data_IF_132793150639
#
_entry.id   IF_132793150639
#
_cell.length_a   1.000
_cell.length_b   1.000
_cell.length_c   1.000
_cell.angle_alpha   90.00
_cell.angle_beta   90.00
_cell.angle_gamma   90.00
#
_symmetry.space_group_name_H-M   'P 1'
#
loop_
_entity.id
_entity.type
_entity.pdbx_description
1 polymer ?
#
# COMPACT_ATOMS: atom_id res chain seq x y z
N UNK A 1 47.27 47.68 -14.59
CA UNK A 1 46.14 47.85 -14.14
C UNK A 1 45.77 46.16 -15.19
N UNK A 2 46.63 45.31 -15.19
CA UNK A 2 46.77 43.83 -16.18
C UNK A 2 46.62 43.33 -14.86
N UNK A 3 47.50 42.86 -14.52
CA UNK A 3 47.15 41.96 -13.19
C UNK A 3 46.52 41.91 -12.36
N UNK A 4 45.97 43.13 -11.69
CA UNK A 4 44.70 42.99 -10.42
C UNK A 4 43.44 42.46 -11.55
N UNK A 5 43.24 43.01 -12.36
CA UNK A 5 42.20 42.33 -13.32
C UNK A 5 42.32 40.25 -13.94
N UNK A 6 43.52 40.26 -13.98
CA UNK A 6 43.35 38.87 -13.78
C UNK A 6 43.25 38.03 -12.74
N UNK A 7 43.97 38.13 -11.66
CA UNK A 7 43.75 38.07 -10.06
C UNK A 7 41.89 37.93 -9.76
N UNK A 8 41.48 39.09 -9.89
CA UNK A 8 39.65 39.65 -10.10
C UNK A 8 39.38 38.00 -10.68
N UNK A 9 39.57 37.76 -12.09
CA UNK A 9 38.89 36.83 -13.03
C UNK A 9 38.55 35.20 -12.74
N UNK A 10 40.19 34.80 -11.89
CA UNK A 10 40.42 33.24 -10.97
C UNK A 10 39.58 33.61 -10.24
N UNK A 11 39.40 34.49 -9.04
CA UNK A 11 38.17 34.73 -8.37
C UNK A 11 37.17 34.09 -8.65
N UNK A 12 36.52 34.94 -9.47
CA UNK A 12 35.33 35.41 -9.66
C UNK A 12 34.78 33.27 -10.33
N UNK A 13 35.80 32.94 -10.81
CA UNK A 13 35.47 31.72 -11.69
C UNK A 13 35.18 30.63 -10.53
N UNK A 14 36.47 30.66 -9.64
CA UNK A 14 36.19 29.73 -8.70
C UNK A 14 35.24 30.49 -7.78
N UNK A 15 34.73 31.38 -7.48
CA UNK A 15 33.35 31.12 -6.74
C UNK A 15 32.18 30.89 -7.56
N UNK A 16 31.94 30.93 -8.93
CA UNK A 16 30.96 30.46 -9.93
C UNK A 16 31.09 29.07 -9.86
N UNK A 17 32.21 28.25 -9.98
CA UNK A 17 32.15 26.71 -9.64
C UNK A 17 31.93 25.76 -8.27
N UNK A 18 31.84 27.30 -7.30
CA UNK A 18 31.88 26.67 -5.99
C UNK A 18 30.22 26.90 -5.65
N UNK A 19 29.75 27.43 -6.65
CA UNK A 19 28.17 27.82 -6.41
C UNK A 19 27.55 26.94 -7.33
N UNK A 20 28.17 26.65 -8.26
CA UNK A 20 27.62 25.51 -9.34
C UNK A 20 27.73 23.95 -8.56
N UNK A 21 28.86 23.73 -7.86
CA UNK A 21 28.92 22.49 -6.95
C UNK A 21 28.01 22.33 -6.09
N UNK A 22 27.72 23.41 -4.91
CA UNK A 22 27.24 23.47 -3.63
C UNK A 22 25.82 23.16 -4.79
N UNK A 23 25.14 23.89 -5.35
CA UNK A 23 24.12 23.77 -6.08
C UNK A 23 23.46 22.19 -6.48
N UNK A 24 24.88 21.50 -7.41
CA UNK A 24 24.74 20.03 -7.67
C UNK A 24 24.61 18.94 -6.30
N UNK A 25 25.38 19.00 -5.97
CA UNK A 25 25.21 18.21 -3.92
C UNK A 25 24.17 18.48 -3.40
N UNK A 26 23.66 19.60 -3.25
CA UNK A 26 21.79 19.91 -2.77
C UNK A 26 21.00 18.93 -3.78
N UNK A 27 21.10 19.03 -5.27
CA UNK A 27 20.45 18.86 -5.87
C UNK A 27 20.30 16.78 -6.18
N UNK A 28 21.59 16.13 -5.70
CA UNK A 28 22.04 14.92 -5.26
C UNK A 28 21.38 13.94 -4.44
N UNK A 29 21.23 15.23 -3.34
CA UNK A 29 20.99 14.59 -1.89
C UNK A 29 19.67 14.25 -1.27
N UNK A 30 18.84 14.67 -1.88
CA UNK A 30 17.41 14.75 -1.52
C UNK A 30 16.56 14.17 -2.30
N UNK A 31 16.19 13.09 -2.94
CA UNK A 31 15.24 12.61 -3.33
C UNK A 31 14.71 11.50 -2.07
N UNK A 32 15.82 10.54 -1.59
CA UNK A 32 15.14 9.34 -0.58
C UNK A 32 14.52 9.19 0.22
N UNK A 33 14.95 10.44 0.72
CA UNK A 33 14.43 10.28 2.43
C UNK A 33 12.64 11.44 2.45
N UNK A 34 12.21 12.06 1.56
CA UNK A 34 10.93 12.98 1.40
C UNK A 34 9.97 11.96 0.33
N UNK A 35 10.59 10.76 -0.30
CA UNK A 35 9.08 9.80 -0.95
C UNK A 35 9.62 8.31 0.23
N UNK A 36 9.89 8.82 1.06
CA UNK A 36 9.95 7.56 2.15
C UNK A 36 9.08 8.09 3.17
N UNK A 37 8.98 8.97 3.59
CA UNK A 37 8.37 9.85 4.39
C UNK A 37 6.81 9.94 4.11
N UNK A 38 6.55 10.30 2.49
CA UNK A 38 5.46 10.35 2.01
C UNK A 38 4.61 8.77 1.94
N UNK A 39 5.50 8.08 1.54
CA UNK A 39 5.32 6.67 1.52
C UNK A 39 4.35 6.10 2.78
N UNK A 40 5.13 6.28 3.36
CA UNK A 40 3.92 6.09 4.80
C UNK A 40 3.11 6.68 5.66
N UNK A 41 3.35 7.82 5.17
CA UNK A 41 1.96 8.87 5.57
C UNK A 41 0.56 8.47 4.40
N UNK A 42 1.12 7.65 3.87
CA UNK A 42 0.12 7.29 2.40
C UNK A 42 0.25 5.96 3.21
N UNK A 43 0.32 4.96 3.60
CA UNK A 43 -0.11 3.83 4.11
C UNK A 43 -0.43 4.16 5.26
N UNK A 44 -0.15 4.41 6.40
CA UNK A 44 -1.15 5.06 7.46
C UNK A 44 -2.77 5.64 7.51
N UNK A 45 -2.15 6.93 6.19
CA UNK A 45 -3.82 7.52 5.75
C UNK A 45 -4.58 6.65 5.34
N UNK A 46 -4.47 5.35 4.67
CA UNK A 46 -5.49 4.59 4.06
C UNK A 46 -6.06 3.21 4.88
N UNK A 47 -4.47 3.02 5.86
CA UNK A 47 -4.52 1.65 7.11
C UNK A 47 -6.46 2.51 7.46
N UNK A 48 -6.31 3.63 8.24
CA UNK A 48 -6.67 4.34 8.99
C UNK A 48 -8.51 4.23 8.86
N UNK A 49 -8.48 4.60 7.75
CA UNK A 49 -9.58 4.93 6.71
C UNK A 49 -10.57 3.77 6.54
N UNK A 50 -9.70 2.86 5.87
CA UNK A 50 -10.19 1.39 5.60
C UNK A 50 -10.50 0.85 7.07
N UNK A 51 -9.83 0.76 8.29
CA UNK A 51 -10.14 0.17 9.22
C UNK A 51 -11.57 1.07 10.06
N UNK A 52 -11.79 2.21 9.90
CA UNK A 52 -13.03 2.41 10.26
C UNK A 52 -14.31 2.06 9.21
N UNK A 53 -13.88 1.46 8.13
CA UNK A 53 -15.02 0.93 7.43
C UNK A 53 -15.15 -0.37 7.38
N UNK A 54 -14.51 -0.90 7.59
CA UNK A 54 -14.22 -2.47 8.06
C UNK A 54 -15.72 -2.91 8.88
N UNK A 55 -16.50 -2.43 9.96
CA UNK A 55 -17.88 -3.05 9.87
C UNK A 55 -19.09 -2.96 8.91
N UNK A 56 -18.93 -1.92 7.97
CA UNK A 56 -19.66 -1.91 6.99
C UNK A 56 -19.08 -2.69 5.92
N UNK A 57 -18.00 -3.57 5.89
CA UNK A 57 -17.44 -4.34 4.88
C UNK A 57 -17.54 -5.97 5.80
N UNK A 58 -17.47 -5.92 6.41
CA UNK A 58 -18.57 -7.25 8.08
C UNK A 58 -19.67 -7.81 7.69
N UNK A 59 -20.60 -6.21 7.66
CA UNK A 59 -21.79 -6.22 7.42
C UNK A 59 -22.18 -6.97 5.98
N UNK A 60 -21.39 -6.57 5.03
CA UNK A 60 -21.81 -6.69 3.78
C UNK A 60 -21.70 -8.17 3.33
N UNK A 61 -20.32 -8.91 4.11
CA UNK A 61 -20.22 -9.71 3.42
C UNK A 61 -20.82 -11.09 4.24
N UNK A 62 -21.41 -12.08 3.75
CA UNK A 62 -22.23 -13.19 4.08
C UNK A 62 -21.05 -13.86 4.60
N UNK A 63 -21.27 -14.56 5.86
CA UNK A 63 -20.25 -15.48 6.59
C UNK A 63 -18.37 -14.92 6.78
N UNK A 64 -18.69 -14.05 6.91
CA UNK A 64 -17.45 -12.77 7.47
C UNK A 64 -17.70 -12.52 8.57
N UNK A 65 -16.86 -12.74 10.01
CA UNK A 65 -17.62 -12.16 10.70
C UNK A 65 -16.16 -11.34 11.59
N UNK A 66 -15.22 -11.48 11.04
CA UNK A 66 -14.05 -10.23 11.72
C UNK A 66 -12.26 -10.07 10.21
N UNK A 67 -12.68 -8.78 10.64
CA UNK A 67 -11.89 -8.35 9.37
C UNK A 67 -10.38 -7.81 10.12
N UNK A 68 -9.26 -8.09 9.70
CA UNK A 68 -7.85 -7.17 10.37
C UNK A 68 -7.13 -6.96 8.70
N UNK A 69 -7.03 -5.73 9.24
CA UNK A 69 -6.10 -5.08 8.26
C UNK A 69 -4.57 -5.30 8.72
N UNK A 70 -3.65 -5.90 8.40
CA UNK A 70 -2.57 -6.20 8.83
C UNK A 70 -1.37 -5.40 8.40
N UNK A 71 -1.26 -5.03 7.02
CA UNK A 71 -0.19 -4.17 7.17
C UNK A 71 -0.55 -3.55 5.27
N UNK A 72 0.29 -2.49 4.50
CA UNK A 72 0.10 -1.98 3.37
C UNK A 72 1.06 -2.15 2.30
N UNK A 73 0.96 -2.75 1.01
CA UNK A 73 2.02 -3.28 0.18
C UNK A 73 2.09 -2.70 -0.87
N UNK A 74 3.04 -1.59 -1.19
CA UNK A 74 2.86 -1.03 -2.98
C UNK A 74 3.39 -1.89 -3.51
N UNK A 75 3.13 -2.02 -5.08
CA UNK A 75 3.21 -2.51 -6.27
C UNK A 75 3.73 -1.48 -6.98
N UNK A 76 3.60 -0.21 -7.25
CA UNK A 76 3.79 0.89 -7.43
C UNK A 76 4.32 1.76 -6.50
N UNK A 77 5.39 2.74 -6.90
CA UNK A 77 5.75 3.58 -6.50
C UNK A 77 6.03 5.13 -7.02
N UNK A 78 5.00 4.81 -7.96
CA UNK A 78 5.39 6.28 -8.51
C UNK A 78 3.43 6.75 -8.74
N UNK A 79 3.48 7.89 -9.09
CA UNK A 79 1.64 8.72 -8.86
C UNK A 79 1.05 8.39 -9.74
N UNK A 80 0.09 7.36 -10.27
CA UNK A 80 -0.86 7.21 -9.28
C UNK A 80 -0.37 5.48 -8.53
N UNK A 81 -0.19 5.83 -7.28
CA UNK A 81 0.00 4.46 -6.41
C UNK A 81 -0.57 3.40 -6.61
N UNK A 82 -0.09 2.39 -6.45
CA UNK A 82 -0.97 0.89 -6.77
C UNK A 82 -0.60 0.19 -5.47
N UNK A 83 -1.21 -0.92 -4.91
CA UNK A 83 -1.01 -1.90 -3.99
C UNK A 83 -1.62 -2.66 -3.86
N UNK A 84 -1.11 -3.40 -2.40
CA UNK A 84 -2.84 -4.24 -1.69
C UNK A 84 -2.27 -4.20 -0.33
N UNK A 85 -3.73 -3.96 0.14
CA UNK A 85 -3.74 -4.88 1.59
C UNK A 85 -3.68 -6.20 2.02
N UNK A 86 -2.83 -6.21 2.63
CA UNK A 86 -2.40 -7.72 3.36
C UNK A 86 -3.49 -7.87 4.74
N UNK A 87 -4.63 -8.37 4.96
CA UNK A 87 -5.81 -8.68 5.73
C UNK A 87 -5.87 -10.10 6.33
N UNK A 88 -6.43 -10.30 7.42
CA UNK A 88 -7.17 -11.46 7.95
C UNK A 88 -8.19 -11.64 7.79
N UNK A 89 -9.14 -12.39 7.36
CA UNK A 89 -10.36 -12.67 7.80
C UNK A 89 -10.82 -13.86 8.46
N UNK A 90 -11.66 -13.73 9.72
CA UNK A 90 -12.35 -14.81 10.05
C UNK A 90 -13.95 -15.23 9.34
N UNK A 91 -14.02 -16.52 9.00
CA UNK A 91 -15.01 -16.75 8.33
C UNK A 91 -15.26 -17.91 8.07
N UNK A 92 -16.88 -18.54 7.91
CA UNK A 92 -16.98 -19.52 7.46
C UNK A 92 -17.12 -20.44 5.94
N UNK A 93 -15.65 -21.00 5.75
CA UNK A 93 -15.45 -21.96 4.71
C UNK A 93 -16.33 -22.92 4.48
N UNK A 94 -17.15 -23.00 3.16
CA UNK A 94 -17.82 -23.74 2.40
C UNK A 94 -16.62 -25.35 2.87
N UNK A 95 -16.28 -26.23 3.08
CA UNK A 95 -16.02 -27.93 3.21
C UNK A 95 -15.95 -28.31 1.75
N UNK A 96 -14.93 -28.22 0.93
CA UNK A 96 -14.86 -28.96 -0.15
C UNK A 96 -14.57 -30.39 -0.12
N UNK A 97 -15.45 -31.10 0.51
CA UNK A 97 -15.36 -32.68 0.39
C UNK A 97 -15.77 -33.79 -0.67
N UNK A 98 -15.45 -34.38 -1.23
CA UNK A 98 -15.41 -35.85 -2.00
C UNK A 98 -16.51 -36.60 -1.47
N UNK A 99 -17.77 -36.94 -1.77
CA UNK A 99 -19.15 -37.78 -1.63
C UNK A 99 -18.83 -38.95 -0.73
N UNK A 100 -17.69 -39.35 -0.96
CA UNK A 100 -17.36 -40.65 0.61
C UNK A 100 -16.70 -39.83 1.33
N UNK A 101 -16.16 -39.01 1.69
CA UNK A 101 -15.71 -38.01 2.82
C UNK A 101 -17.12 -37.21 3.48
N UNK A 102 -17.93 -36.69 2.75
CA UNK A 102 -19.52 -36.05 3.35
C UNK A 102 -20.03 -37.21 3.72
N UNK A 103 -20.31 -38.62 3.11
CA UNK A 103 -20.98 -39.79 3.81
C UNK A 103 -19.60 -40.11 5.50
N UNK A 104 -18.28 -40.26 5.02
CA UNK A 104 -17.91 -40.61 6.42
C UNK A 104 -17.81 -39.11 7.66
N UNK A 105 -18.21 -37.75 7.24
CA UNK A 105 -18.54 -36.67 8.16
C UNK A 105 -20.16 -36.66 8.45
N UNK A 106 -21.12 -37.89 8.00
CA UNK A 106 -22.30 -37.96 8.09
C UNK A 106 -23.05 -37.25 7.82
N UNK A 107 -22.36 -36.46 6.74
CA UNK A 107 -23.31 -35.46 5.92
C UNK A 107 -23.56 -34.14 7.05
N UNK A 108 -22.80 -34.20 8.03
CA UNK A 108 -22.84 -32.51 8.91
C UNK A 108 -22.27 -31.21 8.71
N UNK A 109 -22.69 -30.22 9.12
CA UNK A 109 -21.54 -29.48 8.89
C UNK A 109 -20.95 -28.54 7.64
N UNK A 110 -22.05 -27.97 6.70
CA UNK A 110 -21.72 -28.01 5.63
C UNK A 110 -20.43 -27.10 5.58
N UNK A 111 -20.06 -25.77 6.55
CA UNK A 111 -18.88 -24.96 6.71
C UNK A 111 -18.12 -25.43 7.88
N UNK A 112 -16.98 -24.59 7.91
CA UNK A 112 -16.22 -24.67 8.95
C UNK A 112 -15.25 -22.99 9.23
N UNK A 113 -15.29 -22.42 10.38
CA UNK A 113 -15.11 -21.36 10.80
C UNK A 113 -13.47 -21.40 10.26
N UNK A 114 -12.73 -20.50 9.58
CA UNK A 114 -11.49 -20.24 9.92
C UNK A 114 -11.05 -18.76 9.64
N UNK A 115 -9.62 -19.07 10.01
CA UNK A 115 -8.69 -17.87 9.05
C UNK A 115 -7.99 -17.68 8.24
N UNK A 116 -7.92 -17.13 7.44
CA UNK A 116 -7.42 -16.76 6.00
C UNK A 116 -6.46 -15.20 5.54
N UNK A 117 -5.06 -15.48 5.27
CA UNK A 117 -4.72 -14.44 4.66
C UNK A 117 -5.49 -13.82 2.84
N UNK A 118 -6.46 -12.62 3.07
CA UNK A 118 -6.74 -12.36 2.13
C UNK A 118 -5.98 -10.76 1.73
N UNK A 119 -6.19 -11.05 0.33
CA UNK A 119 -5.23 -9.60 -0.14
C UNK A 119 -5.91 -8.99 -0.94
N UNK A 120 -6.39 -7.41 -0.58
CA UNK A 120 -7.68 -6.69 -0.84
C UNK A 120 -6.57 -5.79 -2.33
N UNK A 121 -6.80 -5.24 -3.46
CA UNK A 121 -5.90 -4.79 -4.28
C UNK A 121 -6.38 -3.38 -4.19
N UNK A 122 -5.69 -1.97 -3.81
CA UNK A 122 -5.96 -0.74 -3.86
C UNK A 122 -4.98 -0.06 -5.11
N UNK A 123 -5.97 0.96 -5.82
CA UNK A 123 -5.41 1.20 -6.91
C UNK A 123 -5.83 2.40 -7.22
N UNK A 124 -5.05 3.37 -8.19
CA UNK A 124 -5.68 5.08 -8.12
C UNK A 124 -5.44 5.70 -7.15
N UNK A 125 -3.88 5.30 -6.23
CA UNK A 125 -4.05 6.02 -5.05
C UNK A 125 -3.00 7.39 -5.55
N UNK A 126 -4.07 8.65 -5.16
CA UNK A 126 -3.70 9.91 -5.30
C UNK A 126 -2.90 10.71 -4.43
N UNK A 127 -2.45 11.46 -4.43
CA UNK A 127 -1.92 12.70 -3.14
C UNK A 127 -2.15 13.88 -3.77
N UNK A 128 -3.22 14.41 -3.42
CA UNK A 128 -3.52 16.09 -3.22
C UNK A 128 -3.65 16.51 -1.75
N UNK A 129 -2.52 17.61 -1.98
CA UNK A 129 -2.14 18.22 -0.82
C UNK A 129 -2.36 17.61 0.72
N UNK A 130 -3.05 17.14 0.93
CA UNK A 130 -2.94 16.51 2.44
C UNK A 130 -4.26 15.57 2.52
N UNK A 131 -4.71 15.50 1.33
CA UNK A 131 -5.71 14.40 0.92
C UNK A 131 -5.17 13.18 0.31
N UNK A 132 -5.29 11.85 0.54
CA UNK A 132 -5.16 10.22 0.05
C UNK A 132 -6.99 10.21 -0.41
N UNK A 133 -6.45 9.87 -1.89
CA UNK A 133 -7.99 9.24 -2.91
C UNK A 133 -7.38 7.85 -2.90
N UNK A 134 -8.23 6.72 -2.54
CA UNK A 134 -8.03 5.64 -3.60
C UNK A 134 -8.94 4.55 -3.92
N UNK A 135 -8.79 3.63 -4.42
CA UNK A 135 -10.24 2.59 -4.75
C UNK A 135 -9.38 1.22 -4.19
N UNK A 136 -10.39 0.99 -3.30
CA UNK A 136 -10.31 -0.78 -2.74
C UNK A 136 -10.84 -1.67 -3.14
N UNK A 137 -10.88 -2.47 -3.96
CA UNK A 137 -11.54 -4.07 -4.31
C UNK A 137 -11.74 -4.99 -3.54
N UNK A 138 -12.80 -4.45 -2.34
CA UNK A 138 -13.34 -5.53 -1.11
C UNK A 138 -14.50 -6.73 -1.74
N UNK A 139 -14.69 -6.62 -2.63
CA UNK A 139 -15.56 -7.26 -3.43
C UNK A 139 -14.34 -8.36 -4.05
N UNK A 140 -14.10 -7.99 -4.83
CA UNK A 140 -13.24 -8.89 -5.47
C UNK A 140 -12.38 -9.58 -4.37
N UNK A 141 -11.79 -9.54 -3.46
CA UNK A 141 -10.90 -10.05 -2.30
C UNK A 141 -12.21 -11.14 -1.50
N UNK A 142 -13.22 -11.03 -1.51
CA UNK A 142 -14.38 -11.58 -0.89
C UNK A 142 -14.64 -12.80 -1.62
N UNK A 143 -15.13 -12.54 -3.20
CA UNK A 143 -15.10 -13.62 -4.05
C UNK A 143 -14.08 -14.39 -4.19
N UNK A 144 -12.95 -14.23 -4.09
CA UNK A 144 -11.91 -14.83 -4.29
C UNK A 144 -11.29 -15.57 -2.62
N UNK A 145 -11.69 -14.90 -1.80
CA UNK A 145 -11.45 -15.45 -0.39
C UNK A 145 -12.45 -16.68 -0.21
N UNK A 146 -13.68 -16.71 -0.89
CA UNK A 146 -14.97 -18.21 -0.71
C UNK A 146 -14.47 -18.92 -2.17
N UNK A 147 -13.82 -18.27 -3.22
CA UNK A 147 -13.52 -19.34 -4.23
C UNK A 147 -12.27 -20.24 -4.69
N UNK A 148 -11.67 -20.04 -3.64
CA UNK A 148 -10.25 -20.96 -3.97
C UNK A 148 -10.43 -21.85 -3.06
N UNK A 149 -11.05 -22.87 -4.32
CA UNK A 149 -10.42 -24.21 -4.45
C UNK A 149 -9.79 -24.82 -5.45
#
# INVERSE_FOLDING_TARGET
MKKAFNILSYLLNIFFISILVIGYVRQVSNPVHEQQDNSEWIKQGIIEREKADLPLNIQKFENVYDITIDDFVFTNNVEPYSGYMITTWDFDEKQDLSPNEWVANGCKEKYIRKQKKVYVEVNNITTQKNNITWYSNWLAAYMNAIRQH
#
